data_IF_554698550898
#
_entry.id   IF_554698550898
#
_cell.length_a   1.000
_cell.length_b   1.000
_cell.length_c   1.000
_cell.angle_alpha   90.00
_cell.angle_beta   90.00
_cell.angle_gamma   90.00
#
_symmetry.space_group_name_H-M   'P 1'
#
loop_
_entity.id
_entity.type
_entity.pdbx_description
1 polymer ?
#
# COMPACT_ATOMS: atom_id res chain seq x y z
N UNK A 1 0.81 -5.05 -8.35
CA UNK A 1 1.41 -4.58 -7.08
C UNK A 1 2.12 -3.89 -7.08
N UNK A 2 2.98 -2.86 -6.51
CA UNK A 2 4.27 -1.92 -6.68
C UNK A 2 5.57 -2.82 -6.62
N UNK A 3 6.23 -2.71 -7.87
CA UNK A 3 7.59 -2.60 -7.67
C UNK A 3 7.40 -4.37 -8.30
N UNK A 4 6.31 -5.00 -8.81
CA UNK A 4 6.17 -6.72 -8.76
C UNK A 4 7.80 -7.28 -9.92
N UNK A 5 7.66 -6.39 -11.22
CA UNK A 5 8.16 -6.77 -11.98
C UNK A 5 10.15 -6.87 -11.41
N UNK A 6 10.04 -5.59 -10.24
CA UNK A 6 11.51 -5.47 -10.04
C UNK A 6 11.80 -6.40 -9.28
N UNK A 7 10.88 -6.80 -8.32
CA UNK A 7 11.21 -7.66 -7.32
C UNK A 7 11.13 -8.94 -7.60
N UNK A 8 10.23 -9.56 -8.91
CA UNK A 8 10.80 -10.83 -9.77
C UNK A 8 11.56 -11.30 -9.94
N UNK A 9 12.59 -10.06 -10.60
CA UNK A 9 13.96 -10.29 -11.46
C UNK A 9 15.15 -10.41 -10.10
N UNK A 10 14.86 -9.37 -9.34
CA UNK A 10 15.82 -9.21 -8.02
C UNK A 10 15.86 -10.65 -7.27
N UNK A 11 14.72 -11.54 -6.77
CA UNK A 11 14.33 -12.57 -6.58
C UNK A 11 14.87 -13.79 -7.02
N UNK A 12 14.78 -13.97 -7.98
CA UNK A 12 15.77 -14.98 -9.33
C UNK A 12 16.70 -14.78 -9.38
N UNK A 13 17.44 -13.61 -9.85
CA UNK A 13 19.12 -13.54 -9.56
C UNK A 13 19.55 -14.17 -7.97
N UNK A 14 18.72 -13.54 -6.88
CA UNK A 14 18.99 -13.76 -5.66
C UNK A 14 19.03 -15.41 -5.08
N UNK A 15 18.02 -15.87 -5.83
CA UNK A 15 18.07 -17.36 -5.66
C UNK A 15 18.96 -17.85 -6.18
N UNK A 16 20.08 -17.86 -7.03
CA UNK A 16 21.16 -18.45 -7.86
C UNK A 16 22.02 -18.24 -6.65
N UNK A 17 21.96 -16.99 -6.36
CA UNK A 17 23.38 -16.70 -5.05
C UNK A 17 23.24 -17.96 -3.77
N UNK A 18 21.84 -17.95 -3.06
CA UNK A 18 21.70 -18.75 -2.31
C UNK A 18 21.98 -20.11 -2.16
N UNK A 19 21.80 -20.90 -3.64
CA UNK A 19 22.04 -22.13 -4.01
C UNK A 19 23.83 -22.42 -3.75
N UNK A 20 24.47 -21.21 -3.31
CA UNK A 20 26.48 -21.61 -3.55
C UNK A 20 27.06 -21.49 -2.24
N UNK A 21 27.65 -22.61 -1.27
CA UNK A 21 28.01 -22.32 -0.36
C UNK A 21 29.03 -21.16 0.03
N UNK A 22 29.85 -21.53 -1.43
CA UNK A 22 30.59 -19.97 -1.48
C UNK A 22 30.46 -19.09 -2.51
N UNK A 23 30.72 -18.06 -2.49
CA UNK A 23 31.04 -16.96 -3.78
C UNK A 23 31.98 -16.73 -3.72
N UNK A 24 32.50 -16.59 -5.53
CA UNK A 24 33.65 -16.41 -6.13
C UNK A 24 33.07 -14.60 -6.23
N UNK A 25 34.02 -13.79 -7.02
CA UNK A 25 34.23 -12.36 -7.11
C UNK A 25 33.32 -12.28 -8.64
N UNK A 26 33.67 -13.63 -9.55
CA UNK A 26 32.87 -13.40 -10.80
C UNK A 26 31.23 -13.93 -10.61
N UNK A 27 30.90 -14.70 -9.34
CA UNK A 27 29.57 -15.02 -8.94
C UNK A 27 28.70 -13.34 -8.52
N UNK A 28 29.64 -12.62 -7.84
CA UNK A 28 29.49 -11.46 -7.20
C UNK A 28 29.10 -10.67 -8.66
N UNK A 29 29.87 -10.83 -9.79
CA UNK A 29 29.75 -9.78 -10.80
C UNK A 29 28.52 -10.05 -11.71
N UNK A 30 28.51 -11.32 -12.18
CA UNK A 30 27.47 -11.93 -12.74
C UNK A 30 25.87 -11.25 -12.20
N UNK A 31 26.11 -11.37 -10.40
CA UNK A 31 24.37 -11.08 -10.40
C UNK A 31 24.65 -9.26 -10.13
N UNK A 32 25.56 -8.95 -10.14
CA UNK A 32 25.26 -7.13 -10.24
C UNK A 32 25.05 -6.98 -11.46
N UNK A 33 25.22 -7.87 -12.33
CA UNK A 33 24.95 -7.77 -14.05
C UNK A 33 23.09 -7.80 -14.17
N UNK A 34 23.17 -9.06 -13.50
CA UNK A 34 21.22 -8.83 -13.77
C UNK A 34 20.82 -8.04 -13.07
N UNK A 35 20.98 -7.65 -11.40
CA UNK A 35 20.51 -6.69 -10.84
C UNK A 35 20.61 -5.17 -11.56
N UNK A 36 21.91 -5.22 -12.31
CA UNK A 36 21.59 -4.12 -13.31
C UNK A 36 20.65 -4.14 -14.23
N UNK A 37 20.47 -5.28 -15.20
CA UNK A 37 19.63 -5.27 -15.94
C UNK A 37 17.92 -4.76 -15.62
N UNK A 38 17.72 -5.78 -14.03
CA UNK A 38 16.68 -5.32 -13.83
C UNK A 38 16.12 -4.14 -13.19
N UNK A 39 17.32 -2.93 -12.64
CA UNK A 39 17.36 -1.73 -12.27
C UNK A 39 16.88 -0.71 -14.10
N UNK A 40 17.29 -1.29 -15.08
CA UNK A 40 17.19 -0.51 -16.14
C UNK A 40 16.05 -0.71 -16.77
N UNK A 41 15.23 -1.97 -16.77
CA UNK A 41 13.99 -2.18 -17.02
C UNK A 41 12.89 -1.64 -16.42
N UNK A 42 13.30 -1.91 -15.41
CA UNK A 42 12.48 -1.23 -14.22
C UNK A 42 12.25 0.98 -14.45
N UNK A 43 13.15 1.14 -15.39
CA UNK A 43 13.09 2.75 -15.68
C UNK A 43 14.00 3.84 -14.78
N UNK A 44 14.74 2.67 -14.08
CA UNK A 44 16.08 3.66 -12.92
C UNK A 44 16.74 4.30 -13.90
N UNK A 45 17.71 5.22 -14.01
CA UNK A 45 18.16 5.58 -14.48
C UNK A 45 19.23 5.49 -14.39
N UNK A 46 20.15 5.89 -15.79
CA UNK A 46 21.31 4.72 -15.52
C UNK A 46 22.54 5.17 -15.44
N UNK A 47 22.61 6.68 -14.50
CA UNK A 47 23.51 7.34 -13.48
C UNK A 47 23.35 6.45 -12.41
N UNK A 48 22.11 6.14 -11.75
CA UNK A 48 21.78 5.75 -10.51
C UNK A 48 21.91 4.44 -10.51
N UNK A 49 21.60 3.33 -11.48
CA UNK A 49 22.16 2.08 -11.79
C UNK A 49 23.93 1.89 -11.50
N UNK A 50 24.87 2.48 -12.31
CA UNK A 50 25.78 2.65 -12.28
C UNK A 50 26.48 2.22 -11.32
N UNK A 51 25.91 4.20 -9.94
CA UNK A 51 26.78 4.39 -8.82
C UNK A 51 26.24 3.28 -7.79
N UNK A 52 24.92 2.72 -8.01
CA UNK A 52 24.51 1.60 -6.89
C UNK A 52 25.48 0.30 -7.12
N UNK A 53 25.30 -0.24 -8.49
CA UNK A 53 26.12 -1.45 -8.85
C UNK A 53 27.37 -1.73 -8.36
N UNK A 54 28.03 -0.16 -8.27
CA UNK A 54 29.54 0.14 -8.25
C UNK A 54 29.59 -0.19 -6.64
N UNK A 55 28.48 0.63 -6.15
CA UNK A 55 29.07 0.78 -4.42
C UNK A 55 28.54 -1.07 -3.78
N UNK A 56 27.32 -1.32 -4.51
CA UNK A 56 27.58 -2.92 -3.86
C UNK A 56 28.47 -3.48 -4.17
N UNK A 57 29.28 -3.62 -5.67
CA UNK A 57 29.87 -4.73 -5.95
C UNK A 57 31.35 -4.23 -5.15
N UNK A 58 31.98 -3.18 -4.61
CA UNK A 58 32.99 -2.45 -3.88
C UNK A 58 32.79 -2.95 -2.49
N UNK A 59 31.20 -3.16 -1.78
CA UNK A 59 31.03 -3.47 -0.36
C UNK A 59 31.10 -5.02 -0.33
N UNK A 60 30.66 -5.83 -1.66
CA UNK A 60 30.24 -7.19 -1.70
C UNK A 60 31.56 -7.64 -1.63
N UNK A 61 32.57 -7.34 -2.60
CA UNK A 61 33.79 -8.00 -2.79
C UNK A 61 34.94 -7.74 -1.17
N UNK A 62 34.54 -6.29 -0.36
CA UNK A 62 35.30 -5.99 0.53
C UNK A 62 34.80 -6.41 1.74
N UNK A 63 33.95 -6.96 1.96
CA UNK A 63 32.73 -7.55 3.31
C UNK A 63 33.78 -8.93 3.67
N UNK A 64 33.88 -8.69 5.09
CA UNK A 64 34.27 -10.01 5.61
C UNK A 64 32.80 -10.40 6.23
N UNK A 65 32.87 -12.27 5.91
CA UNK A 65 31.78 -12.63 5.85
C UNK A 65 31.59 -12.98 7.91
N UNK A 66 30.15 -11.98 7.84
CA UNK A 66 29.91 -12.54 9.14
C UNK A 66 29.85 -13.63 9.51
N UNK A 67 30.22 -14.29 10.64
CA UNK A 67 30.31 -15.99 11.18
C UNK A 67 28.92 -16.11 11.32
N UNK A 68 28.29 -15.80 11.31
CA UNK A 68 26.57 -15.57 11.22
C UNK A 68 25.74 -15.46 9.91
N UNK A 69 26.40 -15.34 8.83
CA UNK A 69 25.73 -14.96 7.50
C UNK A 69 26.06 -15.68 6.14
N UNK A 70 25.76 -16.21 5.70
CA UNK A 70 25.88 -16.74 4.69
C UNK A 70 26.57 -15.83 3.55
N UNK A 71 27.72 -15.87 2.80
CA UNK A 71 27.79 -14.66 1.66
C UNK A 71 26.85 -14.54 0.43
N UNK A 72 25.77 -15.20 0.34
CA UNK A 72 24.79 -14.80 -0.17
C UNK A 72 23.89 -14.19 0.64
N UNK A 73 23.23 -14.14 1.23
CA UNK A 73 22.87 -13.51 3.06
C UNK A 73 23.50 -12.05 3.25
N UNK A 74 24.60 -11.91 3.08
CA UNK A 74 25.94 -10.78 3.00
C UNK A 74 25.24 -9.71 1.58
N UNK A 75 25.49 -10.17 0.86
CA UNK A 75 25.69 -9.51 -0.65
C UNK A 75 23.46 -8.88 -0.69
N UNK A 76 22.98 -9.81 0.05
CA UNK A 76 21.48 -9.33 -0.32
C UNK A 76 21.24 -8.37 0.96
N UNK A 77 21.81 -8.11 2.41
CA UNK A 77 22.22 -7.17 3.02
C UNK A 77 22.09 -6.20 2.54
N UNK A 78 23.66 -6.25 1.13
CA UNK A 78 24.14 -4.99 1.20
C UNK A 78 23.31 -4.34 -0.14
N UNK A 79 22.67 -5.02 -0.60
CA UNK A 79 21.71 -4.48 -1.67
C UNK A 79 20.44 -3.93 -0.81
N UNK A 80 20.00 -4.28 0.02
CA UNK A 80 18.95 -4.24 1.00
C UNK A 80 19.35 -2.89 1.30
N UNK A 81 20.44 -2.57 2.05
CA UNK A 81 21.08 -1.14 2.85
C UNK A 81 21.33 -0.15 1.54
N UNK A 82 21.54 -0.48 0.52
CA UNK A 82 22.11 0.90 -0.48
C UNK A 82 20.71 1.02 -1.01
N UNK A 83 19.70 0.01 -1.28
CA UNK A 83 18.14 0.63 -1.47
C UNK A 83 17.81 0.93 -1.02
N UNK A 84 17.80 1.36 0.32
CA UNK A 84 16.93 2.17 1.22
C UNK A 84 17.80 3.32 1.20
N UNK A 85 19.16 3.48 1.28
CA UNK A 85 19.90 4.55 1.37
C UNK A 85 19.53 5.32 -0.14
N UNK A 86 19.50 4.46 -1.31
CA UNK A 86 19.22 5.19 -2.07
C UNK A 86 17.41 6.07 -2.18
N UNK A 87 17.15 5.40 -1.54
CA UNK A 87 15.51 6.02 -1.01
C UNK A 87 15.37 6.99 -0.74
N UNK A 88 16.28 7.34 0.50
CA UNK A 88 16.61 8.37 1.47
C UNK A 88 16.71 8.08 3.02
N UNK A 89 16.80 6.42 3.16
CA UNK A 89 17.01 6.08 4.59
C UNK A 89 16.11 5.83 5.38
N UNK A 90 15.80 6.73 5.39
CA UNK A 90 14.74 7.08 6.91
C UNK A 90 13.08 7.89 6.37
N UNK A 91 12.22 7.28 7.11
CA UNK A 91 11.29 7.96 6.53
C UNK A 91 10.83 9.90 7.00
N UNK A 92 10.72 10.42 5.90
CA UNK A 92 10.65 11.79 5.99
C UNK A 92 9.25 12.52 6.33
N UNK A 93 9.52 13.20 7.78
CA UNK A 93 7.97 13.42 8.05
C UNK A 93 7.39 14.66 7.65
N UNK A 94 6.33 15.57 7.61
CA UNK A 94 6.06 16.89 7.36
C UNK A 94 6.39 17.45 8.09
N UNK A 95 6.59 18.86 7.54
CA UNK A 95 7.18 19.43 8.66
C UNK A 95 5.99 20.67 9.34
N UNK A 96 5.93 20.62 10.23
CA UNK A 96 4.63 21.42 11.12
C UNK A 96 5.15 23.07 11.18
N UNK A 97 4.56 24.02 11.21
CA UNK A 97 4.52 25.38 11.16
C UNK A 97 4.93 25.48 12.86
N UNK A 98 5.58 26.41 13.24
CA UNK A 98 5.77 26.74 14.53
C UNK A 98 4.51 27.65 15.19
N UNK A 99 4.05 28.18 14.19
CA UNK A 99 2.74 29.31 14.34
C UNK A 99 1.59 28.48 13.53
N UNK A 100 0.47 28.04 13.74
CA UNK A 100 -1.03 27.80 12.94
C UNK A 100 -1.19 28.42 12.34
N UNK A 101 -1.71 28.32 11.07
CA UNK A 101 -1.83 27.13 10.54
C UNK A 101 -0.75 26.40 9.92
N UNK A 102 -0.78 25.23 9.36
CA UNK A 102 0.64 24.72 8.44
C UNK A 102 0.07 24.47 7.11
N UNK A 103 0.99 25.63 6.39
CA UNK A 103 0.45 25.54 5.05
C UNK A 103 1.16 24.98 4.11
N UNK A 104 0.80 24.00 3.76
CA UNK A 104 1.06 22.74 2.70
C UNK A 104 0.79 23.18 1.34
N UNK A 105 1.37 23.34 0.38
CA UNK A 105 0.91 23.43 -1.27
C UNK A 105 1.29 22.53 -1.94
N UNK A 106 0.12 21.59 -2.46
CA UNK A 106 0.44 20.60 -3.91
C UNK A 106 0.62 21.11 -5.26
N UNK A 107 1.63 20.79 -5.63
CA UNK A 107 2.12 21.03 -7.05
C UNK A 107 1.94 19.49 -7.98
N UNK A 108 2.80 19.70 -9.53
CA UNK A 108 2.40 18.67 -10.20
C UNK A 108 1.60 18.92 -11.33
N UNK A 109 2.06 18.02 -12.25
CA UNK A 109 1.14 17.98 -13.73
C UNK A 109 0.03 17.80 -13.65
N UNK A 110 -0.78 18.14 -14.72
CA UNK A 110 -2.08 17.95 -15.27
C UNK A 110 -2.35 16.04 -14.49
N UNK A 111 -3.11 15.55 -14.26
CA UNK A 111 -3.67 14.29 -13.98
C UNK A 111 -2.76 13.50 -13.18
N UNK A 112 -1.78 14.21 -12.24
CA UNK A 112 -0.79 13.67 -11.28
C UNK A 112 -1.70 12.77 -10.39
N UNK A 113 -2.65 13.57 -9.76
CA UNK A 113 -3.48 13.23 -8.87
C UNK A 113 -3.79 14.09 -7.71
N UNK A 114 -3.18 15.29 -7.75
CA UNK A 114 -3.02 16.82 -6.78
C UNK A 114 -4.47 16.27 -6.01
N UNK A 115 -5.16 16.78 -6.29
CA UNK A 115 -6.80 17.00 -6.08
C UNK A 115 -7.15 15.61 -5.14
N UNK A 116 -6.70 14.58 -5.35
CA UNK A 116 -7.15 13.07 -5.24
C UNK A 116 -5.99 13.02 -3.43
N UNK A 117 -4.78 13.20 -3.63
CA UNK A 117 -4.12 13.51 -2.52
C UNK A 117 -4.32 14.53 -1.47
N UNK A 118 -4.30 15.50 -2.44
CA UNK A 118 -4.90 17.00 -1.43
C UNK A 118 -6.18 16.18 -0.36
N UNK A 119 -7.06 15.32 -1.05
CA UNK A 119 -7.83 15.12 0.05
C UNK A 119 -7.98 14.03 0.78
N UNK A 120 -6.91 12.98 0.45
CA UNK A 120 -6.00 11.77 1.15
C UNK A 120 -5.33 12.67 2.30
N UNK A 121 -4.11 13.64 2.12
CA UNK A 121 -3.47 13.68 3.16
C UNK A 121 -4.69 14.53 4.49
N UNK A 122 -5.34 15.16 3.57
CA UNK A 122 -5.61 15.95 4.87
C UNK A 122 -6.88 14.55 5.54
N UNK A 123 -7.01 13.86 5.12
CA UNK A 123 -7.70 12.99 6.11
C UNK A 123 -7.20 12.14 6.50
N UNK A 124 -5.81 12.07 6.46
CA UNK A 124 -4.82 11.35 7.41
C UNK A 124 -4.47 12.33 8.39
N UNK A 125 -4.18 13.27 8.55
CA UNK A 125 -3.93 14.27 9.29
C UNK A 125 -5.09 14.36 10.30
N UNK A 126 -6.49 14.44 9.34
CA UNK A 126 -7.72 14.62 10.40
C UNK A 126 -7.62 13.46 11.51
N UNK A 127 -7.68 12.69 11.36
CA UNK A 127 -7.19 11.06 11.51
C UNK A 127 -6.39 11.23 12.86
N UNK A 128 -4.83 11.60 12.70
CA UNK A 128 -4.32 12.15 13.89
C UNK A 128 -4.61 13.26 15.00
N UNK A 129 -5.57 14.26 14.68
CA UNK A 129 -6.72 14.84 15.47
C UNK A 129 -6.77 16.48 14.59
N UNK A 130 -5.68 16.37 13.52
CA UNK A 130 -5.67 18.02 13.10
C UNK A 130 -6.82 18.39 12.55
N UNK A 131 -6.81 20.27 12.32
CA UNK A 131 -8.19 20.17 12.02
C UNK A 131 -7.96 21.33 10.09
N UNK A 132 -7.97 20.51 9.34
CA UNK A 132 -7.66 20.81 7.88
C UNK A 132 -8.32 21.64 6.80
N UNK A 133 -7.80 22.20 6.32
CA UNK A 133 -8.82 23.18 5.43
C UNK A 133 -8.18 22.58 4.05
N UNK A 134 -9.02 22.53 2.87
CA UNK A 134 -8.92 22.13 1.75
C UNK A 134 -9.29 23.88 0.72
N UNK A 135 -8.16 24.29 0.20
CA UNK A 135 -8.26 25.47 -0.39
C UNK A 135 -8.51 25.13 -2.00
N UNK A 136 -9.33 25.72 -2.36
CA UNK A 136 -9.33 25.18 -4.38
C UNK A 136 -8.57 26.52 -5.03
N UNK A 137 -6.86 26.24 -5.07
CA UNK A 137 -6.32 27.07 -6.07
C UNK A 137 -6.19 26.18 -7.76
N UNK A 138 -6.66 25.92 -8.49
CA UNK A 138 -7.62 25.15 -9.48
C UNK A 138 -8.82 25.91 -9.81
N UNK A 139 -8.02 27.05 -10.75
CA UNK A 139 -9.63 27.90 -10.85
C UNK A 139 -9.64 27.73 -12.68
N UNK A 140 -8.92 26.63 -13.03
CA UNK A 140 -8.99 26.87 -14.09
C UNK A 140 -10.14 25.63 -14.81
N UNK A 141 -10.17 24.96 -14.55
CA UNK A 141 -11.56 23.78 -14.30
C UNK A 141 -12.33 23.70 -13.21
N UNK A 142 -13.93 24.45 -13.51
CA UNK A 142 -14.42 24.12 -12.57
C UNK A 142 -14.91 23.05 -12.11
N UNK A 143 -14.42 22.25 -12.83
CA UNK A 143 -14.72 20.50 -12.54
C UNK A 143 -13.75 20.01 -11.05
N UNK A 144 -12.39 20.89 -10.76
CA UNK A 144 -11.61 20.61 -9.87
C UNK A 144 -12.26 20.94 -9.07
N UNK A 145 -12.90 22.21 -8.61
CA UNK A 145 -13.57 23.06 -7.69
C UNK A 145 -14.47 22.17 -6.73
N UNK A 146 -15.22 21.66 -7.37
CA UNK A 146 -16.87 20.68 -6.97
C UNK A 146 -16.07 19.56 -7.19
N UNK A 147 -15.08 18.80 -7.30
CA UNK A 147 -14.51 17.21 -7.03
C UNK A 147 -13.89 17.68 -5.99
N UNK A 148 -13.06 18.77 -5.19
CA UNK A 148 -12.68 18.87 -3.73
C UNK A 148 -13.74 18.99 -2.61
N UNK A 149 -15.03 19.93 -3.28
CA UNK A 149 -16.02 19.94 -2.37
C UNK A 149 -16.70 18.70 -2.33
N UNK A 150 -16.88 17.65 -3.17
CA UNK A 150 -17.42 16.41 -2.79
C UNK A 150 -16.85 15.67 -2.20
N UNK A 151 -15.14 15.52 -2.44
CA UNK A 151 -14.04 14.77 -1.29
C UNK A 151 -14.10 15.14 -0.35
N UNK A 152 -13.94 16.49 -0.25
CA UNK A 152 -14.10 17.46 1.04
C UNK A 152 -15.47 16.86 2.56
N UNK A 153 -16.48 16.76 1.08
CA UNK A 153 -17.91 16.50 2.16
C UNK A 153 -17.71 14.94 2.52
N UNK A 154 -17.22 14.13 1.50
CA UNK A 154 -16.94 12.77 2.29
C UNK A 154 -16.00 12.51 3.41
N UNK A 155 -14.89 13.52 3.54
CA UNK A 155 -14.09 13.17 5.20
C UNK A 155 -14.37 13.82 5.59
N UNK A 156 -16.03 15.01 5.07
CA UNK A 156 -16.39 15.85 6.75
C UNK A 156 -14.62 16.91 6.79
N UNK A 157 -14.44 17.25 5.74
CA UNK A 157 -13.55 18.53 5.80
C UNK A 157 -14.07 19.49 5.31
N UNK A 158 -13.90 20.85 5.55
CA UNK A 158 -14.14 22.08 4.78
C UNK A 158 -13.16 22.07 3.93
N UNK A 159 -13.77 22.72 3.10
CA UNK A 159 -13.01 23.49 1.30
C UNK A 159 -13.50 24.98 1.09
N UNK A 160 -12.84 25.85 1.43
CA UNK A 160 -12.58 27.14 0.45
C UNK A 160 -12.12 27.27 -0.79
N UNK A 161 -13.27 28.23 -1.36
CA UNK A 161 -13.38 28.64 -2.57
C UNK A 161 -13.89 30.13 -2.68
N UNK A 162 -13.44 30.39 -3.54
CA UNK A 162 -13.98 32.13 -4.09
C UNK A 162 -14.13 32.19 -5.44
N UNK A 163 -14.60 30.81 -6.26
CA UNK A 163 -14.64 31.20 -7.81
C UNK A 163 -13.53 30.89 -8.31
N UNK A 164 -13.93 31.62 -9.78
CA UNK A 164 -12.48 32.06 -10.70
C UNK A 164 -11.92 32.86 -10.50
N UNK A 165 -11.23 33.07 -9.33
CA UNK A 165 -10.66 34.48 -9.17
C UNK A 165 -8.87 34.40 -9.02
N UNK A 166 -8.02 35.28 -8.75
CA UNK A 166 -6.81 34.83 -8.91
C UNK A 166 -6.06 34.30 -7.90
N UNK A 167 -5.57 32.76 -8.48
CA UNK A 167 -5.16 31.50 -7.28
C UNK A 167 -4.59 32.69 -6.19
N UNK A 168 -3.67 33.54 -6.30
CA UNK A 168 -3.14 33.91 -5.10
C UNK A 168 -3.59 34.57 -3.99
N UNK A 169 -4.69 34.99 -4.69
CA UNK A 169 -5.93 36.18 -3.72
C UNK A 169 -6.42 34.64 -2.64
N UNK A 170 -7.06 33.33 -3.38
CA UNK A 170 -7.79 32.41 -2.79
C UNK A 170 -6.43 32.07 -1.82
N UNK A 171 -5.36 31.98 -2.22
CA UNK A 171 -4.47 30.84 -1.10
C UNK A 171 -4.10 32.43 0.08
N UNK A 172 -4.23 33.25 -0.08
CA UNK A 172 -3.83 34.21 0.92
C UNK A 172 -5.03 34.66 2.11
N UNK A 173 -6.15 34.77 0.72
CA UNK A 173 -7.98 34.75 2.23
C UNK A 173 -8.26 32.95 2.96
N UNK A 174 -7.53 32.03 2.59
CA UNK A 174 -7.84 30.72 2.73
C UNK A 174 -6.86 30.50 4.12
N UNK A 175 -5.80 31.28 4.27
CA UNK A 175 -4.81 31.02 5.18
C UNK A 175 -5.30 32.10 6.60
N UNK A 176 -5.79 33.25 6.12
CA UNK A 176 -6.78 33.78 7.14
C UNK A 176 -8.21 33.40 7.76
N UNK A 177 -8.85 33.06 7.04
CA UNK A 177 -9.61 31.78 7.09
C UNK A 177 -9.55 30.56 7.83
N UNK A 178 -8.54 29.67 8.00
CA UNK A 178 -8.20 28.96 8.77
C UNK A 178 -7.74 29.54 9.92
N UNK A 179 -7.10 30.62 10.01
CA UNK A 179 -7.10 31.18 11.61
C UNK A 179 -7.83 31.53 12.02
N UNK A 180 -9.02 32.44 11.57
CA UNK A 180 -10.33 32.64 11.88
C UNK A 180 -11.44 31.79 12.40
N UNK A 181 -11.11 30.47 11.84
CA UNK A 181 -11.97 29.38 12.18
C UNK A 181 -10.95 28.36 12.76
N UNK A 182 -9.98 28.16 13.53
CA UNK A 182 -9.18 27.84 14.02
C UNK A 182 -8.42 26.05 13.27
N UNK A 183 -8.59 26.32 12.14
CA UNK A 183 -8.13 25.07 11.44
C UNK A 183 -6.77 25.30 11.70
N UNK A 184 -5.72 24.28 11.56
CA UNK A 184 -4.19 24.37 11.91
C UNK A 184 -3.86 23.73 10.97
N UNK A 185 -3.92 22.94 9.65
CA UNK A 185 -3.81 23.13 8.53
C UNK A 185 -4.21 23.66 7.36
N UNK A 186 -3.73 24.18 6.29
CA UNK A 186 -3.88 24.26 5.14
C UNK A 186 -3.55 23.71 4.10
N UNK A 187 -4.25 22.59 2.89
CA UNK A 187 -3.85 22.50 2.18
C UNK A 187 -4.46 23.51 0.72
N UNK A 188 -3.21 23.57 -0.02
CA UNK A 188 -3.55 24.11 -1.55
C UNK A 188 -3.28 23.60 -2.48
N UNK A 189 -4.68 23.13 -3.17
CA UNK A 189 -4.74 22.30 -4.21
C UNK A 189 -4.65 23.22 -5.78
N UNK A 190 -3.45 23.50 -6.26
CA UNK A 190 -2.87 24.16 -6.86
C UNK A 190 -3.55 24.09 -8.70
N UNK A 191 -3.43 24.29 -9.54
CA UNK A 191 -3.55 24.10 -10.97
C UNK A 191 -2.27 23.01 -11.37
N UNK A 192 -2.82 22.37 -12.26
CA UNK A 192 -1.77 21.72 -13.15
C UNK A 192 -1.89 21.78 -14.72
N UNK A 193 -1.03 21.92 -15.27
CA UNK A 193 -0.72 21.72 -16.94
C UNK A 193 -0.10 20.44 -17.32
N UNK A 194 -0.69 19.96 -18.83
CA UNK A 194 -0.11 19.31 -19.18
C UNK A 194 1.44 19.07 -19.16
N UNK A 195 2.31 20.71 -19.46
CA UNK A 195 3.43 20.61 -19.54
C UNK A 195 4.11 21.64 -18.81
N UNK A 196 5.41 21.33 -18.33
CA UNK A 196 6.08 22.94 -17.30
C UNK A 196 6.09 24.06 -18.35
N UNK A 197 5.25 24.81 -17.99
CA UNK A 197 5.26 26.08 -18.83
C UNK A 197 5.58 27.16 -17.85
N UNK A 198 6.38 28.63 -18.19
CA UNK A 198 6.81 29.07 -18.02
C UNK A 198 5.14 30.32 -16.47
N UNK A 199 3.89 30.34 -17.79
CA UNK A 199 2.74 30.54 -16.93
C UNK A 199 2.04 30.20 -15.54
N UNK A 200 2.55 28.40 -16.04
CA UNK A 200 2.36 27.66 -14.31
C UNK A 200 3.19 28.20 -13.29
N UNK A 201 4.56 28.03 -13.78
CA UNK A 201 5.96 28.53 -12.90
C UNK A 201 6.04 29.49 -12.09
N UNK A 202 5.28 30.80 -13.21
CA UNK A 202 5.58 32.09 -12.23
C UNK A 202 4.06 32.38 -11.18
N UNK A 203 3.00 31.31 -11.66
CA UNK A 203 1.55 31.40 -10.71
C UNK A 203 1.86 30.58 -9.79
N UNK A 204 2.84 29.73 -9.53
CA UNK A 204 3.33 28.47 -8.68
C UNK A 204 3.90 29.64 -7.35
N UNK A 205 5.09 30.32 -8.10
CA UNK A 205 6.01 31.39 -7.52
C UNK A 205 5.16 32.39 -6.89
N UNK A 206 4.23 33.11 -7.37
CA UNK A 206 3.08 34.11 -6.94
C UNK A 206 2.26 33.35 -5.95
N UNK A 207 2.24 32.59 -5.58
CA UNK A 207 1.32 31.67 -4.61
C UNK A 207 2.19 32.04 -3.65
N UNK A 208 3.52 30.82 -3.76
CA UNK A 208 4.66 30.53 -2.80
C UNK A 208 5.12 32.18 -2.34
N UNK A 209 5.40 32.97 -2.76
CA UNK A 209 5.75 33.93 -2.22
C UNK A 209 4.63 34.60 -1.43
N UNK A 210 3.46 34.93 -1.85
CA UNK A 210 2.26 35.31 -1.30
C UNK A 210 2.13 34.99 0.60
N UNK A 211 2.03 33.48 0.62
CA UNK A 211 1.48 32.44 1.53
C UNK A 211 2.64 31.67 2.90
N UNK A 212 3.72 31.61 1.78
CA UNK A 212 4.88 31.86 2.07
C UNK A 212 4.30 29.81 2.94
N UNK A 213 4.44 29.41 2.40
CA UNK A 213 4.00 27.39 2.58
C UNK A 213 5.45 27.19 3.25
N UNK A 214 4.77 26.38 4.58
CA UNK A 214 5.30 25.74 5.36
C UNK A 214 5.98 24.94 4.84
N UNK A 215 5.46 24.12 3.95
CA UNK A 215 5.87 22.58 2.72
C UNK A 215 4.90 22.82 1.41
N UNK A 216 6.28 22.53 0.71
CA UNK A 216 5.58 22.35 -1.02
C UNK A 216 6.11 20.97 -1.31
N UNK A 217 5.07 20.60 -1.34
CA UNK A 217 5.09 18.79 -1.99
C UNK A 217 4.72 18.51 -3.28
N UNK A 218 5.55 17.60 -4.09
CA UNK A 218 5.16 17.64 -5.50
C UNK A 218 4.36 16.55 -5.49
N UNK A 219 3.47 16.02 -6.58
CA UNK A 219 2.91 15.05 -6.45
C UNK A 219 3.46 14.49 -7.98
N UNK A 220 3.44 13.69 -8.16
CA UNK A 220 4.06 12.74 -9.29
C UNK A 220 3.77 11.32 -9.16
N UNK A 221 3.13 11.22 -10.74
CA UNK A 221 2.26 9.47 -11.09
C UNK A 221 3.48 8.59 -11.33
N UNK A 222 4.04 7.33 -10.27
CA UNK A 222 5.19 6.84 -10.99
C UNK A 222 5.30 6.35 -12.32
N UNK A 223 3.85 5.86 -12.56
CA UNK A 223 3.85 4.92 -13.70
C UNK A 223 4.46 5.83 -15.25
N UNK A 224 4.78 7.60 -15.07
CA UNK A 224 5.15 8.30 -15.65
C UNK A 224 6.81 8.15 -16.30
N UNK A 225 7.46 7.37 -15.25
CA UNK A 225 8.76 6.51 -15.45
C UNK A 225 9.56 8.03 -15.02
N UNK A 226 10.88 7.77 -16.19
CA UNK A 226 11.43 9.03 -16.33
C UNK A 226 11.22 10.58 -16.51
N UNK A 227 10.05 10.50 -17.01
CA UNK A 227 9.01 11.83 -17.24
C UNK A 227 8.69 12.10 -15.80
N UNK A 228 8.54 11.41 -14.71
CA UNK A 228 8.38 11.77 -13.28
C UNK A 228 9.63 12.76 -12.54
N UNK A 229 10.77 12.19 -12.99
CA UNK A 229 12.22 12.43 -12.69
C UNK A 229 12.44 14.40 -13.45
N UNK A 230 12.19 14.65 -14.89
CA UNK A 230 12.17 15.49 -15.35
C UNK A 230 11.01 16.57 -15.11
N UNK A 231 10.06 15.66 -14.17
CA UNK A 231 9.60 16.89 -13.85
C UNK A 231 9.37 17.64 -12.40
N UNK A 232 10.30 16.20 -11.73
CA UNK A 232 10.67 16.65 -9.88
C UNK A 232 11.90 17.40 -10.23
N UNK A 233 12.64 16.83 -11.06
CA UNK A 233 13.93 18.29 -11.15
C UNK A 233 13.62 19.75 -11.97
N UNK A 234 12.44 20.05 -12.75
CA UNK A 234 12.09 21.28 -13.26
C UNK A 234 11.29 22.22 -11.94
N UNK A 235 10.17 21.07 -11.43
CA UNK A 235 9.61 21.92 -10.03
C UNK A 235 10.86 22.14 -8.89
N UNK A 236 11.88 21.27 -9.04
CA UNK A 236 12.69 22.02 -7.78
C UNK A 236 13.16 22.98 -7.74
N UNK A 237 14.12 23.12 -9.17
CA UNK A 237 14.80 24.15 -9.81
C UNK A 237 13.70 25.69 -9.80
N UNK A 238 12.39 25.18 -10.23
CA UNK A 238 11.86 26.64 -9.98
C UNK A 238 11.38 27.54 -9.15
N UNK A 239 11.03 26.36 -8.19
CA UNK A 239 10.13 26.11 -6.10
C UNK A 239 11.09 25.62 -5.41
N UNK A 240 11.55 25.11 -5.26
CA UNK A 240 12.73 24.87 -4.24
C UNK A 240 11.57 23.47 -3.18
N UNK A 241 10.95 22.23 -3.95
CA UNK A 241 10.19 21.16 -2.96
C UNK A 241 10.98 20.70 -1.88
N UNK A 242 10.05 20.44 -0.77
CA UNK A 242 10.30 20.34 0.29
C UNK A 242 10.38 18.67 0.67
N UNK A 243 9.54 17.99 -0.40
CA UNK A 243 9.16 16.73 -0.56
C UNK A 243 8.33 15.94 -1.56
N UNK A 244 8.28 14.91 -1.89
CA UNK A 244 7.39 14.30 -3.47
C UNK A 244 6.26 13.04 -1.98
N UNK A 245 4.89 13.11 -3.36
CA UNK A 245 3.93 12.36 -2.93
C UNK A 245 3.93 11.43 -4.56
N UNK A 246 4.10 10.06 -4.24
CA UNK A 246 4.00 9.41 -5.06
C UNK A 246 2.90 8.70 -5.37
N UNK A 247 2.19 8.63 -6.64
CA UNK A 247 0.57 8.23 -6.49
C UNK A 247 1.20 7.43 -7.76
N UNK A 248 -0.53 6.29 -7.69
CA UNK A 248 -0.36 5.10 -8.80
C UNK A 248 0.41 4.22 -9.05
N UNK A 249 1.41 3.66 -7.41
CA UNK A 249 1.97 2.93 -7.26
C UNK A 249 1.26 1.44 -7.43
N UNK A 250 0.13 1.26 -6.80
CA UNK A 250 -1.06 0.06 -7.37
C UNK A 250 -0.60 -0.36 -8.82
N UNK A 251 -0.73 0.62 -9.60
CA UNK A 251 -0.13 -0.30 -10.52
C UNK A 251 0.98 0.06 -11.39
N UNK A 252 2.14 0.39 -10.40
CA UNK A 252 3.29 0.80 -11.07
C UNK A 252 4.38 -0.70 -10.89
N UNK A 253 4.49 -1.81 -11.92
CA UNK A 253 4.97 -2.98 -11.66
C UNK A 253 6.60 -2.35 -11.58
N UNK A 254 7.00 -1.43 -12.03
CA UNK A 254 8.64 -0.92 -12.73
C UNK A 254 8.70 0.05 -11.01
N UNK A 255 8.79 0.53 -10.50
CA UNK A 255 9.16 1.12 -9.35
C UNK A 255 10.39 2.28 -9.73
N UNK A 256 10.62 2.34 -10.82
CA UNK A 256 12.06 3.01 -11.09
C UNK A 256 11.98 4.78 -11.20
N UNK A 257 10.66 4.94 -11.09
CA UNK A 257 10.35 6.46 -10.82
C UNK A 257 11.05 6.40 -9.35
N UNK A 258 10.32 5.78 -8.12
CA UNK A 258 11.03 5.87 -6.92
C UNK A 258 12.25 6.12 -6.16
N UNK A 259 12.95 5.49 -7.20
CA UNK A 259 14.66 5.48 -6.87
C UNK A 259 14.97 6.38 -7.88
N UNK A 260 14.74 6.87 -8.92
CA UNK A 260 15.24 8.07 -9.65
C UNK A 260 14.99 9.50 -9.04
N UNK A 261 13.45 9.84 -8.49
CA UNK A 261 13.39 11.14 -8.30
C UNK A 261 14.20 11.47 -7.01
N UNK A 262 14.80 10.68 -5.96
CA UNK A 262 15.33 11.06 -4.79
C UNK A 262 16.74 11.23 -5.18
N UNK A 263 17.40 10.14 -5.96
CA UNK A 263 18.77 10.63 -6.78
C UNK A 263 19.01 11.70 -7.56
N UNK A 264 18.06 12.15 -8.57
CA UNK A 264 17.94 13.84 -9.24
C UNK A 264 17.81 14.59 -8.78
N UNK A 265 17.18 14.60 -7.12
CA UNK A 265 16.53 16.02 -6.58
C UNK A 265 17.23 15.94 -5.16
N UNK A 266 17.54 15.00 -4.75
CA UNK A 266 17.94 14.94 -3.49
C UNK A 266 16.72 14.86 -2.39
N UNK A 267 15.39 15.24 -2.84
CA UNK A 267 14.20 15.36 -2.09
C UNK A 267 13.69 14.15 -1.91
N UNK A 268 12.93 14.17 -0.43
CA UNK A 268 12.31 12.85 -0.14
C UNK A 268 11.49 12.56 -0.26
N UNK A 269 10.73 11.24 -0.82
CA UNK A 269 9.62 10.88 -0.93
C UNK A 269 8.85 11.09 0.76
N UNK A 270 8.15 11.61 0.93
CA UNK A 270 7.20 11.52 2.36
C UNK A 270 6.12 10.46 2.03
N UNK A 271 4.85 10.84 1.15
CA UNK A 271 3.81 9.87 1.34
C UNK A 271 3.69 9.06 -0.41
N UNK A 272 2.94 8.12 -0.35
CA UNK A 272 2.98 7.15 -1.53
C UNK A 272 0.77 7.09 -1.10
N UNK A 273 0.62 6.99 -2.69
CA UNK A 273 -0.89 6.39 -3.07
C UNK A 273 -0.72 5.26 -2.99
N UNK A 274 -1.40 4.05 -2.24
CA UNK A 274 -1.62 2.94 -3.00
C UNK A 274 -2.82 2.45 -3.43
N UNK A 275 -3.74 2.93 -3.89
CA UNK A 275 -4.92 2.87 -4.64
C UNK A 275 -5.64 4.16 -4.25
N UNK A 276 -6.92 4.03 -5.26
CA UNK A 276 -7.93 4.97 -5.51
C UNK A 276 -8.58 5.39 -4.47
N UNK A 277 -8.78 4.47 -3.22
CA UNK A 277 -9.89 5.29 -2.40
C UNK A 277 -9.10 6.11 -1.12
N UNK A 278 -9.56 7.14 -0.74
CA UNK A 278 -9.93 8.30 0.27
C UNK A 278 -8.67 7.95 0.93
N UNK A 279 -8.65 6.71 1.57
CA UNK A 279 -7.73 6.37 2.42
C UNK A 279 -6.87 5.65 2.26
N UNK A 280 -6.35 5.22 1.17
CA UNK A 280 -5.01 4.91 0.66
C UNK A 280 -4.18 5.68 0.33
N UNK A 281 -3.64 6.11 1.50
CA UNK A 281 -2.29 7.27 1.33
C UNK A 281 -1.29 6.47 2.76
N UNK A 282 -0.16 5.80 2.66
CA UNK A 282 0.66 5.96 3.87
C UNK A 282 1.81 6.88 3.59
N UNK A 283 2.77 7.22 4.93
CA UNK A 283 3.89 7.94 5.10
C UNK A 283 4.98 6.77 4.30
N UNK A 284 6.10 7.39 3.20
CA UNK A 284 6.90 6.11 2.50
C UNK A 284 8.13 6.26 4.09
N UNK A 285 8.58 4.48 3.55
CA UNK A 285 9.30 4.16 3.87
C UNK A 285 10.58 3.40 3.57
N UNK A 286 11.61 3.84 3.22
CA UNK A 286 12.38 3.46 2.28
C UNK A 286 13.04 2.12 2.44
N UNK A 287 12.86 1.79 3.67
CA UNK A 287 13.16 0.19 4.38
C UNK A 287 12.32 -0.66 4.05
N UNK A 288 10.85 -0.43 4.37
CA UNK A 288 9.96 -1.28 4.12
C UNK A 288 9.77 -1.73 1.99
N UNK A 289 9.91 -0.69 1.53
CA UNK A 289 10.37 -0.60 0.06
C UNK A 289 11.16 -1.20 -0.36
N UNK A 290 12.86 -1.33 0.34
CA UNK A 290 13.93 -2.19 -0.17
C UNK A 290 13.23 -3.63 0.27
N UNK A 291 13.02 -3.92 1.61
CA UNK A 291 12.15 -5.06 1.69
C UNK A 291 11.23 -5.63 0.17
N UNK A 292 10.48 -4.78 0.50
CA UNK A 292 9.37 -5.34 -0.68
C UNK A 292 9.82 -5.54 -2.42
N UNK A 293 10.90 -4.92 -2.90
CA UNK A 293 11.48 -5.21 -3.88
C UNK A 293 12.47 -6.13 -3.49
N UNK A 294 13.08 -6.53 -2.47
CA UNK A 294 14.11 -7.90 -2.49
C UNK A 294 12.86 -9.42 -1.89
N UNK A 295 11.56 -8.98 -2.25
CA UNK A 295 10.49 -10.38 -1.89
C UNK A 295 10.91 -10.68 -0.51
N UNK A 296 11.00 -9.40 0.16
CA UNK A 296 11.37 -10.21 1.70
C UNK A 296 9.96 -9.90 2.47
N UNK A 297 9.25 -9.24 1.63
CA UNK A 297 7.65 -8.70 2.82
C UNK A 297 7.81 -7.57 3.58
N UNK A 298 6.62 -6.94 3.98
CA UNK A 298 6.82 -5.95 4.46
C UNK A 298 5.85 -5.98 5.84
N UNK A 299 6.19 -6.92 6.69
CA UNK A 299 5.59 -7.04 7.91
C UNK A 299 5.43 -6.41 8.72
N UNK A 300 6.14 -5.15 8.82
CA UNK A 300 5.64 -4.02 9.49
C UNK A 300 4.65 -3.15 9.23
N UNK A 301 4.54 -3.21 7.86
CA UNK A 301 3.14 -2.02 7.36
C UNK A 301 2.36 -3.13 7.60
N UNK A 302 1.71 -4.27 7.42
CA UNK A 302 1.18 -5.23 7.66
C UNK A 302 0.10 -5.18 8.94
N UNK A 303 1.62 -5.41 10.20
CA UNK A 303 1.28 -4.81 11.45
C UNK A 303 0.51 -3.68 11.71
N UNK A 304 1.20 -2.40 11.64
CA UNK A 304 0.13 -1.22 11.63
C UNK A 304 -1.07 -1.17 10.72
N UNK A 305 -1.06 -1.68 9.71
CA UNK A 305 -2.50 -1.79 9.32
C UNK A 305 -3.37 -2.74 9.85
N UNK A 306 -3.22 -3.70 10.35
CA UNK A 306 -4.14 -4.41 11.37
C UNK A 306 -4.18 -3.54 12.55
N UNK A 307 -3.22 -2.96 13.21
CA UNK A 307 -3.38 -2.14 14.01
C UNK A 307 -4.18 -1.23 14.27
N UNK A 308 -4.38 -0.37 12.94
CA UNK A 308 -5.59 1.27 12.45
C UNK A 308 -7.01 0.20 12.43
N UNK A 309 -6.49 -1.00 12.09
CA UNK A 309 -8.25 -1.32 12.11
C UNK A 309 -9.14 -2.47 12.96
N UNK A 310 -7.88 -2.39 13.75
CA UNK A 310 -8.32 -3.06 15.06
C UNK A 310 -8.87 -2.32 16.10
N UNK A 311 -10.15 -2.26 16.12
CA UNK A 311 -11.10 -1.71 17.28
C UNK A 311 -11.11 -2.45 18.39
N UNK A 312 -10.27 -2.30 19.74
CA UNK A 312 -9.70 -2.76 20.66
C UNK A 312 -10.53 -3.48 21.70
N UNK A 313 -12.26 -2.75 21.87
CA UNK A 313 -13.11 -3.12 22.62
C UNK A 313 -13.44 -4.59 21.46
N UNK A 314 -13.57 -4.36 20.33
CA UNK A 314 -14.62 -5.51 19.45
C UNK A 314 -12.92 -6.67 19.68
N UNK A 315 -11.90 -6.25 19.84
CA UNK A 315 -10.86 -7.53 19.85
C UNK A 315 -11.01 -8.11 21.64
N UNK A 316 -11.18 -7.64 22.44
CA UNK A 316 -11.59 -7.71 23.59
C UNK A 316 -12.88 -8.80 23.61
N UNK A 317 -13.55 -8.26 23.36
CA UNK A 317 -15.12 -9.36 23.42
C UNK A 317 -14.82 -10.18 22.51
N UNK A 318 -14.70 -10.06 21.53
CA UNK A 318 -13.54 -11.45 20.86
C UNK A 318 -12.89 -12.46 20.84
N UNK A 319 -11.81 -11.75 21.58
CA UNK A 319 -11.20 -12.85 22.71
C UNK A 319 -12.13 -13.45 23.83
N UNK A 320 -13.12 -12.93 24.68
CA UNK A 320 -14.18 -13.39 25.12
C UNK A 320 -14.57 -14.97 24.59
N UNK A 321 -14.91 -14.20 24.10
CA UNK A 321 -16.22 -15.34 22.97
C UNK A 321 -15.28 -16.23 22.43
N UNK A 322 -13.98 -16.14 22.15
CA UNK A 322 -13.11 -17.61 21.32
C UNK A 322 -12.54 -17.96 22.36
N UNK A 323 -12.89 -17.66 23.67
CA UNK A 323 -12.28 -18.71 25.16
C UNK A 323 -13.57 -19.61 25.71
N UNK A 324 -14.51 -18.87 25.63
CA UNK A 324 -15.75 -18.79 25.81
C UNK A 324 -16.67 -19.86 24.81
N UNK A 325 -16.13 -20.47 23.81
CA UNK A 325 -16.11 -21.20 22.60
C UNK A 325 -17.15 -20.76 22.26
N UNK A 326 -17.45 -19.25 21.99
CA UNK A 326 -19.13 -18.87 21.51
C UNK A 326 -18.41 -17.91 20.31
N UNK A 327 -17.97 -18.52 19.32
CA UNK A 327 -17.83 -17.89 18.18
C UNK A 327 -18.99 -18.03 17.27
N UNK A 328 -19.57 -16.70 16.59
CA UNK A 328 -20.70 -17.07 15.69
C UNK A 328 -20.94 -16.67 14.38
N UNK A 329 -21.96 -16.45 13.66
CA UNK A 329 -21.30 -16.33 12.16
C UNK A 329 -21.58 -14.82 11.93
N UNK A 330 -22.17 -13.98 12.84
CA UNK A 330 -22.15 -12.40 13.00
C UNK A 330 -20.45 -12.27 13.53
N UNK A 331 -20.15 -12.80 14.67
CA UNK A 331 -18.23 -12.58 14.27
C UNK A 331 -17.61 -13.05 13.49
N UNK A 332 -17.93 -14.37 12.54
CA UNK A 332 -17.19 -14.05 11.66
C UNK A 332 -17.54 -13.49 10.19
N UNK A 333 -18.83 -12.26 10.12
CA UNK A 333 -19.02 -11.47 9.02
C UNK A 333 -18.12 -10.25 9.70
N UNK A 334 -17.71 -10.13 10.72
CA UNK A 334 -17.49 -8.93 11.27
C UNK A 334 -16.13 -9.03 11.20
N UNK A 335 -15.33 -10.37 10.81
CA UNK A 335 -13.88 -10.28 10.82
C UNK A 335 -13.68 -10.52 9.46
N UNK A 336 -14.83 -10.82 8.53
CA UNK A 336 -14.30 -10.49 7.12
C UNK A 336 -14.69 -9.08 6.43
N UNK A 337 -15.88 -8.30 7.11
CA UNK A 337 -15.39 -6.84 6.80
C UNK A 337 -14.13 -5.80 7.55
N UNK A 338 -13.80 -6.32 8.39
CA UNK A 338 -12.43 -6.39 9.03
C UNK A 338 -11.43 -6.26 8.11
N UNK A 339 -11.24 -7.84 7.62
CA UNK A 339 -10.90 -8.08 6.59
C UNK A 339 -10.34 -7.30 5.05
N UNK A 340 -11.76 -6.71 4.75
CA UNK A 340 -12.08 -5.79 3.98
C UNK A 340 -11.40 -4.53 3.99
N UNK A 341 -11.46 -3.68 5.19
CA UNK A 341 -11.03 -2.61 5.69
C UNK A 341 -9.66 -2.59 5.40
N UNK A 342 -8.90 -3.65 6.01
CA UNK A 342 -7.12 -3.65 5.68
C UNK A 342 -6.65 -3.65 4.13
N UNK A 343 -7.73 -3.62 3.00
CA UNK A 343 -7.11 -3.84 1.80
C UNK A 343 -7.61 -4.67 0.94
N UNK A 344 -7.22 -4.95 -0.45
CA UNK A 344 -7.46 -5.93 -1.42
C UNK A 344 -6.33 -7.01 -0.33
N UNK A 345 -6.85 -7.96 -0.54
CA UNK A 345 -6.56 -9.75 -0.19
C UNK A 345 -5.20 -9.59 -0.70
N UNK A 346 -4.54 -9.51 -2.46
CA UNK A 346 -3.69 -9.33 -3.27
C UNK A 346 -2.21 -8.28 -2.94
N UNK A 347 -3.20 -6.88 -2.11
CA UNK A 347 -2.02 -6.19 -1.25
C UNK A 347 -1.56 -6.95 -0.14
N UNK A 348 -2.34 -7.79 0.91
CA UNK A 348 -2.08 -8.10 2.32
C UNK A 348 -1.36 -9.35 1.88
N UNK A 349 -1.38 -10.26 1.16
CA UNK A 349 -0.35 -11.40 0.45
C UNK A 349 0.55 -10.51 -0.11
N UNK A 350 0.84 -9.96 -0.84
CA UNK A 350 2.11 -9.06 -1.55
C UNK A 350 3.15 -8.22 0.11
N UNK A 351 2.35 -8.41 1.16
CA UNK A 351 3.40 -7.88 2.91
C UNK A 351 3.64 -9.12 3.11
N UNK A 352 2.97 -10.12 3.26
CA UNK A 352 4.07 -11.61 3.43
C UNK A 352 4.84 -11.97 3.16
N UNK A 353 6.11 -12.59 3.93
CA UNK A 353 7.23 -12.69 3.15
C UNK A 353 7.17 -13.95 2.69
N UNK A 354 7.58 -14.41 1.35
CA UNK A 354 8.08 -15.82 1.10
C UNK A 354 7.24 -16.90 0.58
N UNK A 355 6.96 -17.68 0.55
CA UNK A 355 5.95 -18.82 0.46
C UNK A 355 5.03 -18.50 0.65
N UNK A 356 4.55 -18.32 2.21
CA UNK A 356 3.03 -17.63 2.44
C UNK A 356 2.42 -16.56 1.58
N UNK A 357 3.30 -15.41 1.18
CA UNK A 357 2.71 -14.47 0.23
C UNK A 357 2.33 -15.48 -1.09
N UNK A 358 3.33 -16.20 -1.27
CA UNK A 358 2.84 -16.78 -2.74
C UNK A 358 1.49 -17.79 -2.49
N UNK A 359 1.57 -18.44 -1.37
CA UNK A 359 0.14 -19.28 -0.96
C UNK A 359 -0.53 -18.53 -0.71
N UNK A 360 -0.89 -17.55 -0.25
CA UNK A 360 -1.93 -16.66 -0.61
C UNK A 360 -2.36 -15.75 -1.48
N UNK A 361 -1.54 -15.70 -2.44
CA UNK A 361 -1.76 -14.98 -3.68
C UNK A 361 -2.40 -15.84 -4.74
N UNK A 362 -1.78 -17.50 -4.73
CA UNK A 362 -2.38 -18.26 -4.95
C UNK A 362 -3.20 -19.30 -5.37
N UNK A 363 -4.28 -19.16 -3.53
CA UNK A 363 -5.11 -18.95 -2.84
C UNK A 363 -6.22 -17.70 -4.06
N UNK A 364 -6.59 -18.30 -4.59
CA UNK A 364 -8.23 -17.80 -5.72
C UNK A 364 -9.13 -17.91 -4.76
N UNK A 365 -8.60 -16.56 -3.41
CA UNK A 365 -10.00 -15.79 -2.90
C UNK A 365 -10.95 -15.38 -3.76
N UNK A 366 -11.63 -15.60 -4.89
CA UNK A 366 -12.34 -15.29 -6.14
C UNK A 366 -13.21 -14.40 -5.01
N UNK A 367 -12.79 -12.58 -4.96
CA UNK A 367 -13.75 -12.10 -4.92
C UNK A 367 -15.62 -12.01 -4.76
N UNK A 368 -15.76 -12.41 -5.56
CA UNK A 368 -17.47 -12.96 -6.09
C UNK A 368 -17.62 -13.81 -4.40
N UNK A 369 -16.83 -14.97 -4.06
CA UNK A 369 -16.91 -15.71 -2.95
C UNK A 369 -16.84 -14.88 -1.75
N UNK A 370 -16.06 -13.96 -1.69
CA UNK A 370 -16.54 -13.19 -0.10
C UNK A 370 -17.91 -12.37 -0.44
N UNK A 371 -17.96 -11.65 -1.62
CA UNK A 371 -19.67 -11.62 -1.54
C UNK A 371 -20.83 -11.94 -1.77
N UNK A 372 -20.35 -13.60 -2.11
CA UNK A 372 -21.67 -14.73 -1.71
C UNK A 372 -21.80 -15.03 -0.40
N UNK A 373 -20.52 -15.33 0.57
CA UNK A 373 -20.36 -15.33 2.00
C UNK A 373 -21.40 -13.76 2.43
N UNK A 374 -20.36 -12.85 2.31
CA UNK A 374 -21.91 -11.85 2.58
C UNK A 374 -23.32 -11.63 2.37
N UNK A 375 -23.36 -12.09 1.32
CA UNK A 375 -24.54 -12.14 0.79
C UNK A 375 -25.30 -13.28 1.86
N UNK A 376 -24.81 -13.97 1.89
CA UNK A 376 -25.61 -15.45 2.63
C UNK A 376 -25.55 -15.32 4.00
N UNK A 377 -24.61 -14.88 4.84
CA UNK A 377 -25.16 -14.00 6.35
C UNK A 377 -25.94 -12.99 6.33
N UNK A 378 -25.66 -12.42 5.50
CA UNK A 378 -26.61 -10.72 5.59
C UNK A 378 -28.57 -11.38 5.02
N UNK A 379 -28.36 -12.25 4.76
CA UNK A 379 -29.88 -12.81 4.27
C UNK A 379 -30.25 -13.71 5.50
N UNK A 380 -29.56 -14.49 6.48
CA UNK A 380 -29.68 -14.53 7.82
C UNK A 380 -30.38 -13.54 8.69
N UNK A 381 -31.26 -14.04 9.62
CA UNK A 381 -32.47 -13.29 10.94
C UNK A 381 -30.79 -13.42 11.81
N UNK A 382 -30.30 -12.32 12.70
CA UNK A 382 -29.67 -12.45 13.68
C UNK A 382 -29.83 -13.78 14.70
N UNK A 383 -30.71 -13.84 15.11
CA UNK A 383 -30.87 -15.33 15.59
C UNK A 383 -29.97 -16.65 15.12
N UNK A 384 -30.52 -16.79 13.42
CA UNK A 384 -30.11 -17.95 12.96
C UNK A 384 -28.60 -17.48 12.40
N UNK A 385 -27.54 -16.46 12.72
CA UNK A 385 -26.43 -15.98 12.24
C UNK A 385 -25.53 -16.44 14.26
N UNK A 386 -26.37 -16.15 15.24
CA UNK A 386 -26.07 -16.81 16.48
C UNK A 386 -26.02 -18.06 16.68
N UNK A 387 -27.18 -18.88 16.06
CA UNK A 387 -27.23 -20.20 16.15
C UNK A 387 -27.32 -20.61 15.43
N UNK A 388 -26.04 -21.29 14.13
CA UNK A 388 -26.33 -22.05 13.33
C UNK A 388 -27.53 -23.40 13.03
N UNK A 389 -27.07 -24.18 14.32
CA UNK A 389 -27.54 -25.41 14.24
C UNK A 389 -29.33 -25.21 13.84
N UNK A 390 -29.86 -24.47 14.00
CA UNK A 390 -31.58 -23.84 13.61
C UNK A 390 -31.88 -24.38 12.39
N UNK A 391 -30.48 -23.88 11.75
CA UNK A 391 -30.15 -23.87 10.10
C UNK A 391 -30.84 -25.06 9.09
N UNK A 392 -32.45 -25.41 9.32
CA UNK A 392 -32.96 -26.58 8.63
C UNK A 392 -33.24 -26.38 7.18
N UNK A 393 -33.61 -27.28 6.76
CA UNK A 393 -33.49 -27.56 5.31
C UNK A 393 -34.46 -26.41 4.85
N UNK A 394 -35.66 -26.25 5.17
CA UNK A 394 -36.46 -24.93 5.04
C UNK A 394 -36.41 -23.23 5.07
N UNK A 395 -35.51 -23.00 5.88
CA UNK A 395 -34.05 -21.82 6.33
C UNK A 395 -33.36 -22.17 5.03
N UNK A 396 -32.61 -22.87 5.16
CA UNK A 396 -31.23 -22.80 3.66
C UNK A 396 -31.86 -22.70 2.58
N UNK A 397 -33.29 -22.52 1.90
CA UNK A 397 -34.29 -22.67 0.72
C UNK A 397 -34.08 -21.43 0.68
N UNK A 398 -34.78 -20.90 1.67
CA UNK A 398 -35.00 -19.18 2.07
C UNK A 398 -33.90 -17.56 1.90
N UNK A 399 -32.64 -18.42 2.56
CA UNK A 399 -31.51 -18.08 2.55
C UNK A 399 -30.68 -17.97 1.24
N UNK A 400 -30.85 -19.11 0.77
CA UNK A 400 -30.75 -19.38 -0.78
C UNK A 400 -31.13 -18.64 -1.58
N UNK A 401 -32.25 -18.26 -1.65
CA UNK A 401 -33.77 -17.54 -2.32
C UNK A 401 -32.99 -15.94 -2.26
N UNK A 402 -33.09 -15.87 -0.85
CA UNK A 402 -32.67 -13.71 -0.35
C UNK A 402 -31.60 -13.41 -1.18
N UNK A 403 -30.24 -14.55 -1.10
CA UNK A 403 -28.90 -13.91 -1.80
C UNK A 403 -28.93 -14.29 -3.21
N UNK A 404 -29.60 -15.34 -4.20
CA UNK A 404 -29.42 -15.59 -5.34
C UNK A 404 -28.92 -16.50 -5.76
N UNK A 405 -28.44 -17.31 -4.69
CA UNK A 405 -27.46 -18.46 -4.82
C UNK A 405 -28.51 -19.71 -4.63
N UNK A 406 -27.13 -20.83 -4.28
CA UNK A 406 -28.06 -22.23 -4.34
C UNK A 406 -27.64 -22.67 -2.99
N UNK A 407 -28.67 -23.79 -2.43
CA UNK A 407 -28.45 -23.91 -1.21
C UNK A 407 -27.15 -24.76 -0.92
N UNK A 408 -26.70 -25.48 -2.09
CA UNK A 408 -24.94 -26.35 -1.82
C UNK A 408 -24.60 -24.84 -1.29
N UNK A 409 -24.25 -23.63 -2.23
CA UNK A 409 -23.23 -22.47 -1.34
C UNK A 409 -23.83 -22.05 0.00
N UNK A 410 -24.62 -22.24 0.85
CA UNK A 410 -25.37 -22.35 1.93
C UNK A 410 -24.93 -23.17 3.04
N UNK A 411 -24.52 -24.52 2.60
CA UNK A 411 -24.15 -25.58 2.92
C UNK A 411 -22.53 -25.61 2.51
N UNK A 412 -21.67 -24.88 2.00
CA UNK A 412 -20.80 -25.29 1.76
C UNK A 412 -19.85 -23.53 2.98
N UNK A 413 -20.51 -22.76 3.01
CA UNK A 413 -20.25 -22.08 3.92
C UNK A 413 -20.23 -22.72 5.37
N UNK A 414 -21.83 -23.03 5.94
CA UNK A 414 -21.58 -23.54 7.11
C UNK A 414 -20.44 -25.01 7.34
N UNK A 415 -20.55 -25.40 6.65
CA UNK A 415 -19.46 -26.13 6.65
C UNK A 415 -18.06 -25.98 6.88
N UNK A 416 -17.77 -24.99 5.95
CA UNK A 416 -16.51 -24.19 6.45
C UNK A 416 -16.18 -23.06 7.97
N UNK A 417 -17.92 -22.80 8.27
CA UNK A 417 -17.51 -22.35 9.56
C UNK A 417 -17.54 -23.40 10.29
N UNK A 418 -18.09 -24.20 10.26
CA UNK A 418 -17.63 -25.46 11.26
C UNK A 418 -16.20 -25.99 11.49
N UNK A 419 -15.86 -25.93 10.21
CA UNK A 419 -14.51 -26.22 10.23
C UNK A 419 -13.70 -25.31 10.99
N UNK A 420 -13.77 -24.05 11.00
CA UNK A 420 -13.17 -23.07 11.55
C UNK A 420 -13.59 -23.23 13.03
N UNK A 421 -14.81 -23.24 13.53
CA UNK A 421 -14.79 -23.56 14.60
C UNK A 421 -14.14 -24.57 15.46
N UNK A 422 -13.78 -26.06 14.75
CA UNK A 422 -13.59 -26.95 15.10
C UNK A 422 -11.70 -26.63 15.57
N UNK A 423 -10.94 -26.04 14.75
CA UNK A 423 -9.44 -25.33 14.90
C UNK A 423 -9.67 -24.32 15.82
N UNK A 424 -10.56 -23.46 16.01
CA UNK A 424 -10.33 -22.48 17.27
C UNK A 424 -10.32 -23.07 18.38
N UNK A 425 -10.89 -24.50 18.52
CA UNK A 425 -11.49 -25.08 19.96
C UNK A 425 -10.15 -25.70 20.17
N UNK A 426 -9.31 -26.23 18.75
CA UNK A 426 -7.87 -27.15 18.94
C UNK A 426 -7.01 -25.93 19.57
N UNK A 427 -6.74 -25.04 19.25
CA UNK A 427 -5.95 -23.62 19.54
C UNK A 427 -6.10 -23.54 20.84
N UNK A 428 -7.24 -23.01 21.16
CA UNK A 428 -7.55 -22.70 22.80
C UNK A 428 -7.47 -23.59 24.03
N UNK A 429 -7.88 -25.06 23.49
CA UNK A 429 -7.37 -26.08 24.63
C UNK A 429 -5.93 -26.44 24.85
N UNK A 430 -5.06 -25.82 24.02
CA UNK A 430 -3.50 -26.03 23.93
C UNK A 430 -3.10 -27.06 23.25
N UNK A 431 -3.64 -27.52 22.03
CA UNK A 431 -3.62 -28.96 20.96
C UNK A 431 -2.90 -28.05 20.30
N UNK A 432 -1.45 -28.94 20.20
CA UNK A 432 -0.45 -28.38 18.40
C UNK A 432 -0.97 -28.98 17.38
N UNK A 433 -0.86 -27.83 16.82
CA UNK A 433 -1.63 -27.81 15.19
C UNK A 433 -1.33 -29.41 14.73
N UNK A 434 -2.51 -30.04 13.89
CA UNK A 434 -2.05 -30.78 13.29
C UNK A 434 -1.06 -31.25 11.91
N UNK A 435 -0.39 -32.35 12.03
CA UNK A 435 0.78 -32.07 10.94
C UNK A 435 -0.03 -32.30 9.75
N UNK A 436 -0.34 -31.89 8.87
CA UNK A 436 -1.12 -31.73 8.07
C UNK A 436 -1.74 -30.95 7.00
N UNK A 437 -2.00 -29.56 7.03
CA UNK A 437 -2.10 -28.93 6.26
C UNK A 437 -1.25 -28.28 5.45
N UNK A 438 -0.56 -29.14 4.69
CA UNK A 438 0.22 -28.60 3.43
C UNK A 438 -0.05 -29.44 2.36
N UNK A 439 -1.36 -29.30 1.78
CA UNK A 439 -2.00 -30.03 1.38
C UNK A 439 -3.42 -29.65 0.72
N UNK A 440 -3.66 -28.60 0.09
CA UNK A 440 -4.88 -27.79 -0.92
C UNK A 440 -4.41 -27.85 -2.19
N UNK A 441 -4.41 -29.08 -2.77
CA UNK A 441 -3.69 -28.66 -4.20
C UNK A 441 -3.50 -30.26 -4.52
N UNK A 442 -4.10 -31.13 -5.49
CA UNK A 442 -3.60 -32.08 -6.30
C UNK A 442 -4.69 -33.43 -5.54
N UNK A 443 -5.10 -33.64 -6.16
CA UNK A 443 -5.87 -35.03 -6.33
C UNK A 443 -5.31 -35.96 -6.92
N UNK A 444 -4.69 -36.86 -6.95
CA UNK A 444 -4.00 -37.87 -7.40
C UNK A 444 -4.86 -38.73 -7.65
N UNK A 445 -5.56 -39.50 -9.15
CA UNK A 445 -6.25 -40.47 -9.23
C UNK A 445 -5.02 -41.74 -8.83
N UNK A 446 -5.32 -42.59 -8.48
CA UNK A 446 -5.04 -43.83 -8.16
C UNK A 446 -5.69 -44.79 -8.81
N UNK A 447 -4.80 -45.09 -10.20
CA UNK A 447 -4.96 -45.49 -11.23
C UNK A 447 -5.50 -47.60 -10.64
N UNK A 448 -5.99 -47.70 -10.82
CA UNK A 448 -6.57 -49.53 -10.61
C UNK A 448 -5.82 -50.02 -11.57
N UNK A 449 -4.42 -50.99 -11.11
CA UNK A 449 -3.55 -51.67 -11.56
C UNK A 449 -4.01 -53.03 -11.00
N UNK A 450 -4.76 -53.94 -11.58
CA UNK A 450 -4.94 -55.19 -11.06
C UNK A 450 -3.54 -56.04 -11.78
N UNK A 451 -2.67 -56.34 -11.19
CA UNK A 451 -1.62 -57.96 -11.21
C UNK A 451 -2.39 -59.12 -11.10
N UNK A 452 -2.69 -59.85 -12.03
CA UNK A 452 -3.57 -61.36 -11.75
C UNK A 452 -1.78 -62.12 -11.28
N UNK A 453 -0.99 -62.60 -10.95
CA UNK A 453 -0.17 -63.38 -10.54
C UNK A 453 -0.96 -65.18 -11.50
N UNK A 454 -0.36 -65.35 -11.90
CA UNK A 454 -0.05 -67.27 -12.38
C UNK A 454 0.68 -67.55 -12.41
N UNK A 455 1.47 -68.24 -11.40
CA UNK A 455 2.34 -69.36 -11.60
C UNK A 455 3.56 -69.11 -11.23
#
# INVERSE_FOLDING_TARGET
>A
MAFEGLSEKLNATFKHLRGKGRLSEEDIKLAMREVRLALLEADVSYKVVKDFVKTVSERAVGAEVLDSLTPAQQVIKIVNEELTALMGGANAKLTFASKPPTVVMMVGLQGAGKTTNVAKLAGYFRKQGHRPLLTACDVYRPAAITQLQVVGKQLNIPVFEMGQIDPVQIAQEAVKYAGDHGNDMVFLDTAGRLHIDEALMDELKRIKAAVKPTEILLVVDAMTGQDAVNAATAFDEALGIDGVVLTKLDGDARGGAALSIRAATGKPIKFMGTGEKLDMIEPFHPDRMAQRILGMGDVLSFIERAEQSIDEEKAKKLEEKLKKNRFTLSDYYDQLVQLKSMGSFEQLAGMMPGQLGKQMANAELDPKMMAHTEAIILSMTPYERENPAVLGASRKKRIAAGCGLEVVDVNRLLKQFEMMQSMIKQVTRGGKMPKGMGGFGGGRMRGFGRKKRFK
#
